data_IF_396048648609
#
_entry.id   IF_396048648609
#
_cell.length_a   1.000
_cell.length_b   1.000
_cell.length_c   1.000
_cell.angle_alpha   90.00
_cell.angle_beta   90.00
_cell.angle_gamma   90.00
#
_symmetry.space_group_name_H-M   'P 1'
#
loop_
_entity.id
_entity.type
_entity.pdbx_description
1 polymer ?
#
# COMPACT_ATOMS: atom_id res chain seq x y z
N UNK A 1 34.59 8.09 -18.57
CA UNK A 1 35.58 7.40 -19.02
C UNK A 1 35.77 6.31 -19.61
N UNK A 2 36.14 6.31 -21.03
CA UNK A 2 35.63 5.05 -21.93
C UNK A 2 37.28 4.53 -22.18
N UNK A 3 37.52 3.21 -21.90
CA UNK A 3 38.19 2.25 -22.90
C UNK A 3 37.85 1.20 -22.96
N UNK A 4 38.34 0.78 -24.73
CA UNK A 4 37.76 0.12 -25.94
C UNK A 4 38.71 -1.44 -25.77
N UNK A 5 38.30 -2.29 -26.26
CA UNK A 5 38.42 -3.46 -27.13
C UNK A 5 40.13 -3.99 -27.52
N UNK A 6 40.52 -5.22 -27.07
CA UNK A 6 41.72 -5.39 -28.62
C UNK A 6 41.18 -7.04 -28.90
N UNK A 7 40.90 -7.27 -30.26
CA UNK A 7 40.53 -8.15 -30.50
C UNK A 7 42.12 -9.46 -31.55
N UNK A 8 42.26 -10.28 -31.85
CA UNK A 8 43.14 -10.45 -32.65
C UNK A 8 43.18 -12.21 -33.21
N UNK A 9 42.91 -12.98 -34.03
CA UNK A 9 42.88 -12.87 -35.56
C UNK A 9 43.17 -14.08 -36.18
N UNK A 10 42.58 -14.02 -37.26
CA UNK A 10 42.72 -15.05 -38.94
C UNK A 10 42.73 -16.54 -39.36
N UNK A 11 41.86 -17.48 -39.55
CA UNK A 11 41.88 -17.85 -41.27
C UNK A 11 41.98 -19.14 -41.14
N UNK A 12 41.54 -19.86 -42.16
CA UNK A 12 40.47 -19.84 -43.39
C UNK A 12 40.46 -21.24 -43.83
N UNK A 13 39.07 -20.77 -44.74
CA UNK A 13 39.48 -22.49 -45.72
C UNK A 13 38.51 -23.69 -45.65
N UNK A 14 37.22 -24.02 -46.31
CA UNK A 14 36.64 -25.10 -46.47
C UNK A 14 37.28 -25.69 -47.78
N UNK A 15 37.23 -27.49 -48.22
CA UNK A 15 36.49 -27.19 -48.49
C UNK A 15 35.70 -28.92 -48.29
N UNK A 16 34.38 -29.29 -48.72
CA UNK A 16 34.22 -30.79 -49.04
C UNK A 16 34.23 -31.22 -50.39
N UNK A 17 34.01 -32.68 -50.83
CA UNK A 17 33.39 -33.66 -50.78
C UNK A 17 33.79 -35.17 -50.47
N UNK A 18 32.68 -36.12 -49.94
CA UNK A 18 32.27 -37.66 -50.88
C UNK A 18 32.00 -38.21 -49.94
N UNK A 19 30.81 -39.08 -49.98
CA UNK A 19 30.45 -40.12 -49.34
C UNK A 19 31.39 -41.75 -50.15
N UNK A 20 31.76 -42.51 -49.26
CA UNK A 20 32.07 -43.86 -49.29
C UNK A 20 31.79 -44.75 -48.04
N UNK A 21 31.10 -45.74 -48.36
CA UNK A 21 30.51 -46.42 -47.56
C UNK A 21 31.54 -47.94 -46.58
N UNK A 22 32.21 -48.15 -46.08
CA UNK A 22 32.17 -49.55 -45.73
C UNK A 22 32.29 -49.63 -44.71
N UNK A 23 31.69 -50.59 -43.84
CA UNK A 23 31.79 -51.65 -42.05
C UNK A 23 32.76 -51.24 -41.43
N UNK A 24 32.48 -51.45 -40.41
CA UNK A 24 33.09 -52.05 -38.78
C UNK A 24 34.43 -51.41 -38.62
N UNK A 25 34.13 -50.95 -37.14
CA UNK A 25 34.68 -51.48 -35.82
C UNK A 25 34.36 -51.09 -34.96
N UNK A 26 34.13 -52.23 -33.61
CA UNK A 26 33.42 -51.57 -31.92
C UNK A 26 33.98 -50.07 -31.72
N UNK A 27 33.79 -48.82 -31.27
CA UNK A 27 34.16 -47.72 -30.40
C UNK A 27 33.76 -47.91 -29.34
N UNK A 28 34.47 -47.36 -28.40
CA UNK A 28 33.61 -47.54 -26.79
C UNK A 28 32.99 -46.35 -26.69
N UNK A 29 31.32 -46.25 -26.67
CA UNK A 29 30.50 -45.11 -26.21
C UNK A 29 30.93 -44.30 -24.82
N UNK A 30 31.40 -43.34 -24.94
CA UNK A 30 31.22 -42.26 -23.66
C UNK A 30 30.15 -42.09 -23.62
N UNK A 31 29.75 -41.97 -22.53
CA UNK A 31 28.40 -41.86 -21.45
C UNK A 31 28.45 -39.97 -21.47
N UNK A 32 27.96 -39.22 -22.20
CA UNK A 32 27.29 -37.80 -21.45
C UNK A 32 27.62 -37.88 -20.65
N UNK A 33 28.50 -37.56 -19.78
CA UNK A 33 28.84 -36.22 -18.34
C UNK A 33 27.61 -35.85 -17.95
N UNK A 34 27.30 -35.93 -16.76
CA UNK A 34 25.32 -35.99 -15.86
C UNK A 34 25.58 -34.31 -16.86
N UNK A 35 26.66 -33.46 -16.45
CA UNK A 35 26.13 -31.90 -16.56
C UNK A 35 25.41 -31.57 -18.11
N UNK A 36 25.84 -32.82 -18.62
CA UNK A 36 25.43 -31.99 -20.29
C UNK A 36 23.78 -32.57 -20.60
N UNK A 37 23.58 -33.30 -19.58
CA UNK A 37 22.12 -34.33 -19.63
C UNK A 37 21.50 -32.84 -18.52
N UNK A 38 21.46 -32.63 -17.32
CA UNK A 38 21.53 -31.32 -17.15
C UNK A 38 20.83 -30.32 -17.63
N UNK A 39 21.85 -29.87 -18.35
CA UNK A 39 21.66 -28.40 -19.30
C UNK A 39 20.36 -28.80 -20.47
N UNK A 40 20.52 -30.15 -20.88
CA UNK A 40 19.68 -30.31 -22.39
C UNK A 40 18.17 -30.30 -21.45
N UNK A 41 18.07 -31.02 -20.27
CA UNK A 41 16.88 -30.98 -19.91
C UNK A 41 16.44 -29.60 -19.29
N UNK A 42 17.17 -28.79 -18.81
CA UNK A 42 16.62 -27.12 -18.36
C UNK A 42 16.78 -26.40 -19.73
N UNK A 43 16.80 -26.72 -20.77
CA UNK A 43 16.44 -25.94 -22.50
C UNK A 43 15.45 -26.54 -22.70
N UNK A 44 15.25 -27.89 -22.17
CA UNK A 44 14.00 -28.28 -23.33
C UNK A 44 12.82 -28.08 -22.17
N UNK A 45 12.72 -27.86 -20.99
CA UNK A 45 11.97 -26.96 -19.99
C UNK A 45 11.91 -25.81 -20.19
N UNK A 46 12.69 -25.21 -20.39
CA UNK A 46 12.77 -23.64 -21.36
C UNK A 46 11.60 -23.75 -22.79
N UNK A 47 12.07 -24.26 -23.27
CA UNK A 47 11.54 -24.45 -24.88
C UNK A 47 10.24 -24.66 -24.64
N UNK A 48 9.41 -26.18 -23.88
CA UNK A 48 8.13 -26.30 -23.38
C UNK A 48 7.23 -25.59 -22.30
N UNK A 49 8.36 -24.18 -21.75
CA UNK A 49 7.34 -23.17 -21.24
C UNK A 49 6.71 -21.77 -22.15
N UNK A 50 8.42 -21.99 -23.04
CA UNK A 50 7.57 -20.90 -24.27
C UNK A 50 6.97 -21.40 -24.91
N UNK A 51 6.83 -22.77 -25.30
CA UNK A 51 5.74 -23.12 -26.55
C UNK A 51 4.62 -23.19 -25.38
N UNK A 52 4.28 -23.45 -23.67
CA UNK A 52 3.19 -23.67 -23.67
C UNK A 52 2.71 -21.81 -23.48
N UNK A 53 3.57 -20.87 -23.16
CA UNK A 53 3.29 -19.57 -22.79
C UNK A 53 2.85 -18.77 -24.55
N UNK A 54 3.75 -19.42 -25.35
CA UNK A 54 2.99 -19.19 -26.78
C UNK A 54 1.82 -20.04 -27.67
N UNK A 55 1.45 -20.85 -26.80
CA UNK A 55 0.25 -21.39 -27.03
C UNK A 55 -0.80 -20.70 -26.17
N UNK A 56 -0.60 -20.18 -25.22
CA UNK A 56 -1.40 -19.45 -24.05
C UNK A 56 -1.81 -18.09 -25.22
N UNK A 57 -0.47 -17.35 -25.87
CA UNK A 57 -0.56 -16.55 -26.42
C UNK A 57 -1.20 -16.63 -27.82
N UNK A 58 -1.98 -17.51 -27.97
CA UNK A 58 -2.55 -18.30 -29.89
C UNK A 58 -4.10 -18.50 -29.41
N UNK A 59 -4.56 -17.71 -28.03
CA UNK A 59 -6.18 -18.00 -28.23
C UNK A 59 -6.91 -16.70 -27.33
N UNK A 60 -6.81 -16.05 -27.19
CA UNK A 60 -7.39 -15.22 -27.71
C UNK A 60 -8.95 -15.13 -28.64
N UNK A 61 -10.20 -15.31 -27.97
CA UNK A 61 -11.26 -15.17 -29.13
C UNK A 61 -11.70 -13.94 -29.12
N UNK A 62 -10.51 -13.08 -29.77
CA UNK A 62 -11.30 -11.71 -30.00
C UNK A 62 -12.13 -11.72 -31.02
N UNK A 63 -13.41 -10.70 -30.78
CA UNK A 63 -14.11 -10.91 -32.09
C UNK A 63 -14.35 -9.82 -32.41
N UNK A 64 -14.60 -10.38 -33.88
CA UNK A 64 -14.41 -9.74 -35.04
C UNK A 64 -15.09 -8.27 -35.25
N UNK A 65 -14.62 -6.92 -35.66
CA UNK A 65 -15.25 -5.70 -35.57
C UNK A 65 -15.10 -5.12 -34.06
N UNK A 66 -14.68 -5.84 -32.76
CA UNK A 66 -14.56 -5.13 -31.75
C UNK A 66 -13.20 -4.80 -31.11
N UNK A 67 -13.17 -4.31 -29.94
CA UNK A 67 -11.54 -3.49 -29.18
C UNK A 67 -10.82 -5.48 -29.58
N UNK A 68 -9.54 -4.94 -30.04
CA UNK A 68 -8.62 -6.03 -29.59
C UNK A 68 -8.04 -6.81 -30.51
N UNK A 69 -8.82 -6.23 -31.95
CA UNK A 69 -8.50 -6.81 -33.28
C UNK A 69 -6.47 -5.91 -33.76
N UNK A 70 -7.13 -4.45 -33.20
CA UNK A 70 -5.38 -3.75 -33.05
C UNK A 70 -5.13 -3.55 -32.06
N UNK A 71 -3.83 -2.95 -31.84
CA UNK A 71 -3.48 -2.58 -30.94
C UNK A 71 -4.47 -0.65 -30.36
N UNK A 72 -4.90 -0.51 -28.86
CA UNK A 72 -5.26 0.28 -27.96
C UNK A 72 -4.50 0.95 -27.14
N UNK A 73 -4.90 2.39 -26.82
CA UNK A 73 -4.33 2.43 -25.33
C UNK A 73 -5.85 3.44 -24.77
N UNK A 74 -5.76 3.30 -23.65
CA UNK A 74 -7.20 4.60 -23.23
C UNK A 74 -6.98 4.86 -22.05
N UNK A 75 -7.38 6.25 -21.68
CA UNK A 75 -7.66 6.41 -19.95
C UNK A 75 -8.68 6.13 -19.66
N UNK A 76 -8.84 5.99 -18.17
CA UNK A 76 -10.30 6.01 -16.87
C UNK A 76 -9.88 6.37 -16.10
N UNK A 77 -10.92 7.74 -15.43
CA UNK A 77 -10.56 7.75 -14.18
C UNK A 77 -11.69 7.39 -13.71
N UNK A 78 -11.64 6.89 -12.19
CA UNK A 78 -12.98 6.35 -11.40
C UNK A 78 -12.41 6.69 -9.97
N UNK A 79 -13.42 7.19 -8.82
CA UNK A 79 -13.38 7.62 -8.17
C UNK A 79 -13.48 7.15 -6.75
N UNK A 80 -12.66 5.23 -7.22
CA UNK A 80 -13.53 4.67 -5.76
C UNK A 80 -12.55 3.08 -5.85
N UNK A 81 -12.33 2.61 -7.29
CA UNK A 81 -11.53 1.41 -7.14
C UNK A 81 -11.09 1.02 -8.97
N UNK A 82 -10.05 0.27 -8.94
CA UNK A 82 -9.83 -0.67 -10.00
C UNK A 82 -10.85 -1.79 -10.23
N UNK A 83 -12.12 -1.73 -11.21
CA UNK A 83 -12.88 -2.89 -10.72
C UNK A 83 -13.38 -3.47 -12.47
N UNK A 84 -13.83 -4.92 -12.05
CA UNK A 84 -14.15 -5.28 -13.28
C UNK A 84 -15.27 -4.19 -14.03
N UNK A 85 -16.01 -4.09 -13.03
CA UNK A 85 -17.25 -2.88 -13.11
C UNK A 85 -16.85 -1.55 -14.01
N UNK A 86 -16.12 -0.84 -13.72
CA UNK A 86 -15.94 0.07 -14.19
C UNK A 86 -15.08 0.26 -15.51
N UNK A 87 -14.24 -0.85 -15.29
CA UNK A 87 -13.28 -1.23 -16.55
C UNK A 87 -13.84 -1.80 -17.81
N UNK A 88 -15.65 -2.20 -17.33
CA UNK A 88 -16.57 -2.43 -18.35
C UNK A 88 -17.13 -1.50 -19.29
N UNK A 89 -17.61 -0.89 -18.12
CA UNK A 89 -18.22 0.70 -18.20
C UNK A 89 -17.75 1.00 -19.27
N UNK A 90 -16.43 1.25 -18.91
CA UNK A 90 -15.41 2.56 -19.83
C UNK A 90 -15.37 1.90 -21.21
N UNK A 91 -15.13 0.15 -21.41
CA UNK A 91 -15.38 -0.16 -22.71
C UNK A 91 -16.12 -0.22 -23.34
N UNK A 92 -17.30 -0.02 -22.81
CA UNK A 92 -18.73 0.36 -23.47
C UNK A 92 -18.64 1.53 -23.96
N UNK A 93 -18.02 2.30 -23.26
CA UNK A 93 -17.81 3.70 -24.06
C UNK A 93 -17.20 3.87 -25.07
N UNK A 94 -15.94 3.06 -25.26
CA UNK A 94 -14.90 3.34 -26.72
C UNK A 94 -15.18 2.29 -27.38
N UNK A 95 -16.19 1.46 -27.34
CA UNK A 95 -16.67 0.29 -28.46
C UNK A 95 -16.67 1.26 -29.49
N UNK A 96 -15.78 0.31 -30.70
CA UNK A 96 -16.11 0.47 -32.03
C UNK A 96 -17.64 0.28 -32.75
N UNK A 97 -18.41 1.23 -33.65
CA UNK A 97 -19.63 1.30 -34.23
C UNK A 97 -19.48 0.04 -35.32
N UNK A 98 -20.34 -0.91 -34.85
CA UNK A 98 -20.53 -2.31 -35.76
C UNK A 98 -19.96 -3.43 -34.73
N UNK A 99 -19.81 -3.12 -33.85
CA UNK A 99 -19.44 -4.53 -32.66
C UNK A 99 -20.59 -4.88 -31.90
N UNK A 100 -21.27 -6.26 -32.33
CA UNK A 100 -22.71 -6.58 -31.99
C UNK A 100 -22.16 -7.63 -30.68
N UNK A 101 -20.94 -7.42 -29.96
CA UNK A 101 -20.51 -8.41 -28.30
C UNK A 101 -20.90 -7.51 -27.53
N UNK A 102 -21.49 -8.13 -26.64
CA UNK A 102 -21.97 -6.88 -25.06
C UNK A 102 -20.65 -7.15 -24.54
N UNK A 103 -20.26 -5.40 -23.50
CA UNK A 103 -19.02 -4.95 -23.48
C UNK A 103 -18.71 -6.24 -22.20
N UNK A 104 -19.37 -6.99 -21.83
CA UNK A 104 -19.33 -8.22 -21.08
C UNK A 104 -18.60 -9.22 -22.04
N UNK A 105 -19.16 -9.78 -22.77
CA UNK A 105 -18.27 -10.42 -23.84
C UNK A 105 -16.83 -10.09 -24.43
N UNK A 106 -16.87 -8.68 -24.55
CA UNK A 106 -15.89 -7.87 -25.15
C UNK A 106 -14.65 -7.62 -23.51
N UNK A 107 -14.88 -7.37 -22.70
CA UNK A 107 -13.80 -7.62 -21.64
C UNK A 107 -13.43 -8.83 -21.08
N UNK A 108 -14.75 -9.86 -20.97
CA UNK A 108 -13.97 -11.36 -21.33
C UNK A 108 -12.59 -11.62 -22.14
N UNK A 109 -13.22 -11.68 -23.76
CA UNK A 109 -12.56 -11.80 -24.70
C UNK A 109 -11.13 -11.18 -24.45
N UNK A 110 -11.26 -9.54 -24.09
CA UNK A 110 -9.96 -9.16 -23.57
C UNK A 110 -8.79 -9.91 -22.89
N UNK A 111 -9.15 -10.34 -21.58
CA UNK A 111 -8.81 -10.76 -20.58
C UNK A 111 -8.59 -12.47 -20.82
N UNK A 112 -9.00 -12.75 -21.81
CA UNK A 112 -8.54 -14.25 -22.18
C UNK A 112 -9.87 -15.13 -21.55
N UNK A 113 -10.72 -14.50 -20.62
CA UNK A 113 -11.19 -15.46 -19.88
C UNK A 113 -12.77 -15.62 -20.50
N UNK A 114 -13.57 -16.85 -19.95
CA UNK A 114 -14.82 -17.36 -20.43
C UNK A 114 -15.77 -17.00 -19.55
N UNK A 115 -15.77 -16.60 -18.55
CA UNK A 115 -16.88 -16.29 -17.40
C UNK A 115 -16.68 -15.28 -16.27
N UNK A 116 -17.50 -14.77 -16.06
CA UNK A 116 -17.42 -13.54 -15.28
C UNK A 116 -16.76 -13.21 -14.10
N UNK A 117 -16.46 -14.72 -13.67
CA UNK A 117 -15.79 -14.33 -12.55
C UNK A 117 -14.46 -14.92 -12.69
N UNK A 118 -13.64 -15.67 -13.45
CA UNK A 118 -12.39 -15.60 -14.01
C UNK A 118 -12.34 -14.33 -14.34
N UNK A 119 -12.75 -13.59 -15.02
CA UNK A 119 -12.32 -11.87 -15.52
C UNK A 119 -12.53 -10.98 -14.49
N UNK A 120 -12.94 -11.04 -13.61
CA UNK A 120 -13.22 -10.32 -11.79
C UNK A 120 -11.90 -11.04 -11.73
N UNK A 121 -11.23 -11.80 -11.34
CA UNK A 121 -10.41 -11.99 -10.30
C UNK A 121 -8.99 -11.53 -11.41
N UNK A 122 -9.46 -11.96 -12.76
CA UNK A 122 -8.09 -11.29 -13.83
C UNK A 122 -8.08 -9.93 -13.64
N UNK A 123 -9.40 -9.31 -13.97
CA UNK A 123 -9.24 -7.26 -13.98
C UNK A 123 -8.38 -7.35 -12.08
N UNK A 124 -8.89 -8.07 -11.17
CA UNK A 124 -8.45 -8.34 -9.79
C UNK A 124 -6.27 -7.96 -9.79
N UNK A 125 -6.20 -9.01 -10.70
CA UNK A 125 -4.73 -9.38 -10.54
C UNK A 125 -3.98 -8.18 -10.90
N UNK A 126 -4.47 -7.72 -12.67
CA UNK A 126 -4.28 -6.42 -13.01
C UNK A 126 -3.90 -5.37 -11.72
N UNK A 127 -5.62 -4.89 -11.48
CA UNK A 127 -5.15 -4.06 -10.63
C UNK A 127 -4.50 -3.93 -9.46
N UNK A 128 -4.10 -5.16 -9.03
CA UNK A 128 -2.77 -5.26 -8.30
C UNK A 128 -1.58 -4.98 -7.92
N UNK A 129 -1.15 -5.59 -9.58
CA UNK A 129 -0.25 -5.20 -10.38
C UNK A 129 0.20 -4.05 -10.69
N UNK A 130 -0.96 -3.54 -11.05
CA UNK A 130 -0.89 -1.64 -11.43
C UNK A 130 -0.33 -1.01 -10.33
N UNK A 131 -0.65 -1.57 -9.18
CA UNK A 131 -0.15 -0.68 -7.83
C UNK A 131 1.04 -1.44 -7.33
N UNK A 132 1.46 -2.32 -7.19
CA UNK A 132 2.73 -2.97 -7.05
C UNK A 132 3.93 -2.68 -8.34
N UNK A 133 3.49 -2.34 -9.71
CA UNK A 133 4.69 -2.04 -10.44
C UNK A 133 4.64 -0.10 -10.66
N UNK A 134 3.81 0.66 -9.93
CA UNK A 134 3.91 2.06 -9.91
C UNK A 134 5.14 2.24 -9.10
N UNK A 135 6.45 3.12 -9.77
CA UNK A 135 7.21 3.79 -9.39
C UNK A 135 7.37 4.55 -8.44
N UNK A 136 6.12 5.28 -8.09
CA UNK A 136 5.55 6.59 -7.34
C UNK A 136 5.42 5.48 -6.03
N UNK A 137 5.83 5.33 -5.14
CA UNK A 137 5.96 4.58 -3.71
C UNK A 137 7.06 5.56 -3.03
N UNK A 138 6.25 5.82 -1.70
CA UNK A 138 7.16 6.77 -0.95
C UNK A 138 7.24 5.66 0.52
N UNK A 139 8.13 5.83 0.74
CA UNK A 139 8.73 4.49 2.40
C UNK A 139 8.06 5.19 3.55
N UNK A 140 7.59 4.19 4.48
CA UNK A 140 6.76 5.07 5.85
C UNK A 140 8.07 5.39 6.42
N UNK A 141 9.19 5.08 6.52
CA UNK A 141 10.09 5.28 7.25
C UNK A 141 10.89 6.55 6.88
N UNK A 142 10.42 6.91 5.89
CA UNK A 142 11.25 8.44 4.99
C UNK A 142 10.37 9.12 5.68
N UNK A 143 9.42 9.05 6.29
CA UNK A 143 8.33 10.46 6.64
C UNK A 143 8.82 11.09 7.73
N UNK A 144 9.44 10.52 9.16
CA UNK A 144 10.90 11.52 10.03
C UNK A 144 11.76 11.19 9.54
N UNK A 145 12.18 11.02 9.22
CA UNK A 145 13.66 10.68 9.16
C UNK A 145 14.46 10.53 10.45
N UNK A 146 13.82 10.03 10.94
CA UNK A 146 14.31 10.50 12.96
C UNK A 146 14.65 9.15 13.34
N UNK A 147 14.61 7.95 12.62
CA UNK A 147 15.00 6.28 12.57
C UNK A 147 13.98 6.18 13.72
N UNK A 148 13.52 4.44 13.17
CA UNK A 148 12.70 3.74 14.03
C UNK A 148 12.39 3.74 15.73
N UNK A 149 13.49 4.49 16.38
CA UNK A 149 12.72 4.92 17.87
C UNK A 149 12.23 5.72 17.92
N UNK A 150 12.33 6.68 17.23
CA UNK A 150 11.85 7.52 16.70
C UNK A 150 10.19 7.30 16.65
N UNK A 151 10.11 6.79 15.28
CA UNK A 151 8.60 6.30 14.72
C UNK A 151 7.72 5.18 16.02
N UNK A 152 8.51 4.49 16.27
CA UNK A 152 8.32 3.59 17.63
C UNK A 152 7.37 4.53 18.96
N UNK A 153 8.49 5.41 19.66
CA UNK A 153 8.00 6.30 20.62
C UNK A 153 6.95 7.25 20.14
N UNK A 154 6.88 7.77 19.06
CA UNK A 154 6.10 8.38 18.71
C UNK A 154 4.69 7.86 18.23
N UNK A 155 4.71 6.56 18.16
CA UNK A 155 3.43 5.96 18.27
C UNK A 155 2.53 5.49 19.26
N UNK A 156 4.22 5.56 20.25
CA UNK A 156 3.31 4.91 21.51
C UNK A 156 3.03 6.09 22.90
N UNK A 157 3.00 7.70 21.71
CA UNK A 157 2.42 8.64 22.29
C UNK A 157 3.83 9.24 23.44
N UNK A 158 5.10 9.05 22.70
CA UNK A 158 6.08 9.85 23.46
C UNK A 158 7.16 10.69 22.45
N UNK A 159 8.25 11.36 22.72
CA UNK A 159 9.26 11.93 21.81
C UNK A 159 8.56 12.99 22.05
N UNK A 160 9.23 14.19 21.50
CA UNK A 160 9.09 15.59 21.65
C UNK A 160 7.99 16.01 21.07
N UNK A 161 7.63 15.82 19.63
CA UNK A 161 6.26 15.83 18.95
C UNK A 161 4.77 15.60 19.79
N UNK A 162 5.02 14.89 21.00
CA UNK A 162 3.74 14.35 21.86
C UNK A 162 3.99 15.37 23.11
N UNK A 163 5.22 15.80 23.74
CA UNK A 163 5.32 16.09 25.06
C UNK A 163 5.74 17.62 24.83
N UNK A 164 6.34 18.26 24.10
CA UNK A 164 6.71 19.63 24.45
C UNK A 164 5.48 20.55 23.72
N UNK A 165 5.44 21.55 24.62
CA UNK A 165 4.22 22.29 24.27
C UNK A 165 5.07 23.94 23.92
N UNK A 166 4.26 24.55 22.85
CA UNK A 166 4.98 25.75 22.37
C UNK A 166 5.25 27.29 23.51
N UNK A 167 6.26 27.97 23.48
CA UNK A 167 6.35 28.62 24.41
C UNK A 167 6.04 30.16 24.02
N UNK A 168 5.57 30.63 24.64
CA UNK A 168 5.42 32.14 24.64
C UNK A 168 6.34 32.89 23.82
N UNK A 169 7.25 32.63 23.98
CA UNK A 169 8.95 33.10 23.32
C UNK A 169 8.95 32.62 21.89
N UNK A 170 7.96 31.81 21.57
CA UNK A 170 8.02 30.60 20.50
C UNK A 170 9.26 29.81 19.95
N UNK A 171 8.60 28.80 21.23
CA UNK A 171 10.53 27.75 21.03
C UNK A 171 8.86 26.66 20.88
N UNK A 172 9.43 25.29 20.92
CA UNK A 172 8.30 24.29 20.80
C UNK A 172 7.55 24.26 19.73
N UNK A 173 7.58 25.39 18.59
CA UNK A 173 6.35 25.32 17.28
C UNK A 173 6.50 24.27 17.11
N UNK A 174 4.95 23.40 16.95
CA UNK A 174 4.90 22.51 15.91
C UNK A 174 5.15 22.06 14.45
N UNK A 175 4.01 23.58 14.29
CA UNK A 175 4.51 24.12 12.57
C UNK A 175 5.87 23.75 12.23
N UNK A 176 6.74 24.44 13.03
CA UNK A 176 8.29 24.46 12.63
C UNK A 176 9.30 23.19 13.30
N UNK A 177 8.96 22.52 14.28
CA UNK A 177 9.41 21.17 14.57
C UNK A 177 9.27 19.83 13.67
N UNK A 178 7.87 19.64 13.11
CA UNK A 178 7.01 18.66 12.16
C UNK A 178 6.87 19.68 10.79
N UNK A 179 7.77 20.52 10.46
CA UNK A 179 6.96 21.19 9.65
C UNK A 179 7.36 19.83 8.35
N UNK A 180 7.94 19.01 8.29
CA UNK A 180 8.45 17.62 7.54
C UNK A 180 7.28 17.08 7.19
N UNK A 181 6.30 17.09 7.92
CA UNK A 181 4.73 16.60 7.61
C UNK A 181 4.04 17.35 7.04
N UNK A 182 3.92 18.35 6.86
CA UNK A 182 3.32 18.79 5.68
C UNK A 182 3.95 18.71 4.39
N UNK A 183 5.33 19.28 4.12
CA UNK A 183 5.92 18.80 3.04
C UNK A 183 5.74 17.66 2.54
N UNK A 184 5.82 16.44 3.44
CA UNK A 184 5.27 14.86 2.92
C UNK A 184 3.62 14.96 2.69
N UNK A 185 3.12 15.59 2.90
CA UNK A 185 1.56 15.93 3.00
C UNK A 185 1.43 16.51 1.39
N UNK A 186 2.04 17.76 1.43
CA UNK A 186 1.61 18.29 0.11
C UNK A 186 2.47 17.89 -1.14
N UNK A 187 4.18 17.41 -0.59
CA UNK A 187 4.54 16.73 -2.05
C UNK A 187 4.48 15.40 -2.71
N UNK A 188 4.11 14.30 -1.35
CA UNK A 188 4.30 12.70 -1.42
C UNK A 188 2.95 12.46 -1.15
N UNK A 189 2.35 13.12 -0.03
CA UNK A 189 1.26 11.60 0.29
C UNK A 189 -0.07 12.12 -0.76
N UNK A 190 -0.47 13.26 -1.35
CA UNK A 190 -1.12 13.39 -2.08
C UNK A 190 -1.64 12.33 -3.43
N UNK A 191 0.14 12.22 -4.32
CA UNK A 191 0.12 11.28 -5.25
C UNK A 191 0.51 10.24 -4.67
N UNK A 192 1.56 9.62 -3.99
CA UNK A 192 1.96 8.84 -4.08
C UNK A 192 1.55 7.73 -3.03
N UNK A 193 1.60 6.35 -3.01
CA UNK A 193 1.38 5.68 -2.34
C UNK A 193 2.03 5.79 -1.18
N UNK A 194 2.19 5.52 -0.16
CA UNK A 194 2.66 5.38 1.25
C UNK A 194 2.50 3.88 1.71
N UNK A 195 4.07 3.75 1.65
CA UNK A 195 4.11 1.69 1.55
C UNK A 195 5.22 1.88 2.15
N UNK A 196 5.45 0.47 2.85
CA UNK A 196 4.43 -0.12 3.97
C UNK A 196 3.61 0.34 5.23
N UNK A 197 2.75 -0.06 5.80
CA UNK A 197 1.91 0.20 6.81
C UNK A 197 3.15 -0.22 7.73
N UNK A 198 3.61 0.79 8.72
CA UNK A 198 4.23 0.59 9.80
C UNK A 198 4.51 -0.54 11.04
N UNK A 199 3.83 -1.87 10.16
CA UNK A 199 3.40 -2.98 11.10
C UNK A 199 5.18 -3.24 11.72
N UNK A 200 6.19 -3.12 11.34
CA UNK A 200 7.32 -2.83 12.00
C UNK A 200 7.35 -2.24 13.21
N UNK A 201 7.16 -1.43 13.75
CA UNK A 201 6.63 -0.90 15.19
C UNK A 201 6.17 -1.42 16.06
N UNK A 202 6.70 -1.88 16.75
CA UNK A 202 6.20 -2.85 17.90
C UNK A 202 4.78 -1.61 19.07
N UNK A 203 4.97 -0.15 18.47
CA UNK A 203 3.71 0.45 18.86
C UNK A 203 2.41 -0.13 18.04
N UNK A 204 2.95 -0.17 16.56
CA UNK A 204 1.70 -0.36 15.85
C UNK A 204 1.04 -1.84 15.71
N UNK A 205 2.13 -2.87 16.29
CA UNK A 205 2.28 -4.22 15.80
C UNK A 205 3.02 -4.97 16.82
N UNK A 206 2.58 -4.92 18.27
CA UNK A 206 3.34 -5.13 19.23
C UNK A 206 3.66 -7.09 19.20
N UNK A 207 3.03 -7.62 18.44
CA UNK A 207 2.83 -9.14 18.62
C UNK A 207 3.34 -9.83 17.42
N UNK A 208 3.20 -8.70 16.30
CA UNK A 208 3.58 -9.10 14.98
C UNK A 208 2.94 -10.17 14.38
N UNK A 209 1.18 -10.01 14.66
CA UNK A 209 0.51 -11.08 14.17
C UNK A 209 0.16 -10.02 12.85
N UNK A 210 0.30 -8.66 12.54
CA UNK A 210 -0.22 -7.72 11.76
C UNK A 210 -1.18 -7.02 12.28
N UNK A 211 -2.47 -6.33 11.02
CA UNK A 211 -3.76 -5.88 11.75
C UNK A 211 -4.78 -6.87 10.64
N UNK A 212 -5.14 -8.31 11.39
CA UNK A 212 -5.61 -8.99 10.83
C UNK A 212 -7.40 -8.22 10.78
N UNK A 213 -7.73 -7.39 11.58
CA UNK A 213 -9.26 -6.53 11.46
C UNK A 213 -9.18 -6.18 10.31
N UNK A 214 -8.35 -5.38 9.73
CA UNK A 214 -7.79 -4.59 8.90
C UNK A 214 -8.59 -3.18 9.25
N UNK A 215 -8.04 -2.84 10.24
CA UNK A 215 -8.21 -1.69 11.25
C UNK A 215 -7.12 -1.36 11.90
N UNK A 216 -7.23 0.28 12.03
CA UNK A 216 -6.48 0.97 12.72
C UNK A 216 -6.83 1.99 13.84
N UNK A 217 -6.53 2.70 14.69
CA UNK A 217 -7.07 3.78 15.33
C UNK A 217 -6.18 4.73 15.87
N UNK A 218 -6.02 5.56 16.17
CA UNK A 218 -5.41 6.99 16.81
C UNK A 218 -6.08 7.61 17.69
N UNK A 219 -5.51 7.46 18.95
CA UNK A 219 -6.38 8.13 20.11
C UNK A 219 -5.39 9.11 20.94
N UNK A 220 -5.83 10.69 20.98
CA UNK A 220 -5.45 11.79 21.61
C UNK A 220 -5.96 12.06 23.15
N UNK A 221 -4.96 12.37 23.73
CA UNK A 221 -5.58 13.18 24.85
C UNK A 221 -5.13 14.24 25.83
N UNK A 222 -4.18 15.03 24.79
CA UNK A 222 -3.56 16.26 25.05
C UNK A 222 -3.69 17.42 23.58
N UNK A 223 -4.09 18.69 23.81
CA UNK A 223 -3.36 19.26 23.41
C UNK A 223 -2.31 20.24 23.04
N UNK A 224 -1.57 20.52 22.24
CA UNK A 224 -0.13 21.71 22.49
C UNK A 224 -0.25 22.73 21.85
N UNK A 225 -1.58 22.80 20.35
CA UNK A 225 -1.29 24.09 19.72
C UNK A 225 -2.63 24.78 19.62
N UNK A 226 -2.51 25.95 19.98
CA UNK A 226 -2.79 27.87 19.77
C UNK A 226 -3.60 27.43 18.72
N UNK A 227 -4.56 28.43 18.79
CA UNK A 227 -5.19 29.19 17.65
C UNK A 227 -5.14 28.67 16.21
N UNK A 228 -5.81 27.29 15.97
CA UNK A 228 -6.35 26.09 15.29
C UNK A 228 -7.86 25.98 15.00
N UNK A 229 -8.55 26.45 15.74
CA UNK A 229 -9.98 26.04 15.78
C UNK A 229 -10.33 24.73 16.20
N UNK A 230 -9.26 24.05 16.89
CA UNK A 230 -9.75 23.02 17.50
C UNK A 230 -9.64 22.66 19.19
N UNK A 231 -9.61 21.64 20.04
CA UNK A 231 -8.93 21.62 21.23
C UNK A 231 -9.33 22.66 22.29
N UNK A 232 -8.55 22.73 23.20
CA UNK A 232 -8.62 23.82 24.81
C UNK A 232 -7.53 24.46 24.53
N UNK A 233 -6.34 24.27 23.89
CA UNK A 233 -4.94 24.96 24.24
C UNK A 233 -4.83 26.38 23.41
N UNK A 234 -5.06 27.10 24.13
CA UNK A 234 -4.41 28.48 24.15
C UNK A 234 -3.20 29.62 24.71
N UNK A 235 -3.59 30.92 23.87
CA UNK A 235 -2.36 31.94 24.31
C UNK A 235 -2.77 32.41 25.91
N UNK A 236 -2.21 33.03 26.64
CA UNK A 236 -0.74 32.66 26.69
C UNK A 236 -0.44 31.42 26.80
N UNK A 237 1.06 30.51 26.14
CA UNK A 237 0.40 28.94 26.25
C UNK A 237 0.97 28.57 27.73
N UNK A 238 1.86 29.07 28.20
CA UNK A 238 2.37 28.85 29.57
C UNK A 238 1.62 28.68 30.77
N UNK A 239 0.40 29.41 30.68
CA UNK A 239 -0.69 29.59 31.26
C UNK A 239 -1.75 28.96 31.05
N UNK A 240 -2.29 28.82 30.17
CA UNK A 240 -3.86 28.26 29.04
C UNK A 240 -3.47 27.18 27.93
N UNK A 241 -2.24 26.65 27.82
CA UNK A 241 -1.93 25.55 27.10
C UNK A 241 -1.49 24.39 27.71
N UNK A 242 -0.95 24.59 28.68
CA UNK A 242 -0.51 23.36 29.61
C UNK A 242 -1.55 22.43 30.30
N UNK A 243 -1.27 21.35 30.09
CA UNK A 243 -2.58 19.77 30.32
C UNK A 243 -3.65 20.44 29.46
N UNK A 244 -3.77 20.73 28.38
CA UNK A 244 -5.71 20.98 27.94
C UNK A 244 -5.83 19.91 27.19
N UNK A 245 -6.90 19.64 26.93
CA UNK A 245 -7.75 18.37 26.78
C UNK A 245 -7.94 18.46 24.86
N UNK A 246 -8.17 17.55 24.56
CA UNK A 246 -8.55 17.90 22.88
C UNK A 246 -10.42 17.72 22.88
N UNK A 247 -10.40 18.34 21.57
CA UNK A 247 -12.30 18.37 21.21
C UNK A 247 -12.52 16.99 21.38
N UNK A 248 -13.22 16.74 22.39
CA UNK A 248 -13.87 15.17 22.79
C UNK A 248 -15.21 14.51 21.62
N UNK A 249 -14.44 13.28 21.50
CA UNK A 249 -15.51 12.84 20.53
C UNK A 249 -15.57 11.52 20.98
N UNK A 250 -15.05 10.77 22.61
CA UNK A 250 -15.23 9.33 22.34
C UNK A 250 -14.88 9.11 24.11
N UNK A 251 -16.13 8.16 24.51
CA UNK A 251 -15.70 7.78 26.02
C UNK A 251 -14.49 6.39 26.15
N UNK A 252 -13.63 6.58 26.61
CA UNK A 252 -12.36 5.46 26.97
C UNK A 252 -12.68 4.89 28.42
N UNK A 253 -13.22 3.54 28.13
CA UNK A 253 -13.84 2.98 29.08
C UNK A 253 -12.52 2.33 30.07
N UNK A 254 -11.79 1.62 29.43
CA UNK A 254 -10.51 0.58 29.84
C UNK A 254 -9.51 0.27 28.99
N UNK A 255 -8.07 0.25 29.25
CA UNK A 255 -7.40 -0.43 28.80
C UNK A 255 -6.55 -1.78 29.24
N UNK A 256 -6.71 -2.73 28.39
CA UNK A 256 -5.80 -3.74 28.33
C UNK A 256 -4.59 -3.83 28.35
N UNK A 257 -3.45 -3.21 29.62
CA UNK A 257 -1.97 -3.51 29.20
C UNK A 257 -1.26 -4.41 28.80
N UNK A 258 -1.45 -5.63 28.57
CA UNK A 258 -1.18 -6.66 27.76
C UNK A 258 -1.03 -7.09 26.12
N UNK A 259 -1.65 -6.11 25.98
CA UNK A 259 -2.07 -5.69 24.49
C UNK A 259 -1.13 -4.82 23.62
N UNK A 260 -1.10 -4.11 24.55
CA UNK A 260 -0.34 -3.28 24.00
C UNK A 260 1.36 -2.85 24.98
N UNK A 261 1.64 -3.83 25.86
CA UNK A 261 3.21 -3.72 26.67
C UNK A 261 3.92 -3.20 25.88
N UNK A 262 4.43 -3.74 24.75
CA UNK A 262 5.35 -3.01 23.93
C UNK A 262 5.67 -1.47 23.94
N UNK A 263 4.41 -0.78 23.77
CA UNK A 263 4.36 0.57 23.35
C UNK A 263 4.21 1.11 24.63
N UNK A 264 3.77 0.63 25.81
CA UNK A 264 3.33 1.47 27.17
C UNK A 264 4.51 0.78 28.14
N UNK A 265 5.36 0.12 28.23
CA UNK A 265 6.26 -0.12 28.20
C UNK A 265 5.85 -1.07 30.16
N UNK A 266 4.67 -1.55 29.65
CA UNK A 266 3.86 -2.39 30.96
C UNK A 266 3.80 -3.44 30.46
N UNK A 267 3.99 -4.83 31.70
CA UNK A 267 3.66 -6.00 31.48
C UNK A 267 2.55 -7.04 31.58
N UNK A 268 1.71 -5.39 31.84
CA UNK A 268 0.13 -6.34 31.83
C UNK A 268 -0.47 -5.52 32.90
N UNK A 269 -1.82 -6.12 33.13
CA UNK A 269 -2.91 -5.08 34.19
C UNK A 269 -4.17 -4.70 33.09
N UNK A 270 -4.93 -3.93 33.93
CA UNK A 270 -6.14 -3.26 33.37
C UNK A 270 -6.02 -2.12 34.03
N UNK A 271 -6.08 -0.99 33.74
CA UNK A 271 -6.69 0.53 33.76
C UNK A 271 -8.32 1.03 33.40
N UNK A 272 -9.15 1.20 34.30
CA UNK A 272 -10.39 1.43 34.36
C UNK A 272 -10.89 3.00 34.54
N UNK A 273 -11.23 3.25 33.55
CA UNK A 273 -11.63 5.08 33.59
C UNK A 273 -13.00 5.47 33.78
N UNK A 274 -14.07 4.50 34.39
CA UNK A 274 -15.18 4.57 34.73
C UNK A 274 -15.39 3.93 36.11
N UNK A 275 -16.33 4.75 36.70
CA UNK A 275 -16.39 4.24 38.16
C UNK A 275 -17.70 3.33 38.07
N UNK A 276 -16.89 2.08 38.84
CA UNK A 276 -17.92 0.76 37.63
C UNK A 276 -19.09 0.53 39.35
N UNK A 277 -18.85 1.73 40.26
CA UNK A 277 -19.73 1.35 41.34
C UNK A 277 -21.20 2.07 41.25
N UNK A 278 -20.94 3.22 40.78
CA UNK A 278 -21.68 4.16 40.35
C UNK A 278 -22.40 4.27 38.65
N UNK A 279 -21.46 3.59 38.20
CA UNK A 279 -22.16 3.85 36.65
C UNK A 279 -21.68 5.04 35.96
N UNK A 280 -20.56 5.69 36.47
CA UNK A 280 -20.12 7.61 35.96
C UNK A 280 -19.18 7.36 35.23
N UNK A 281 -19.39 7.35 33.31
CA UNK A 281 -18.46 7.51 32.79
C UNK A 281 -17.69 9.08 32.76
N UNK A 282 -16.89 9.39 31.70
CA UNK A 282 -15.73 10.44 31.30
C UNK A 282 -14.75 10.76 32.64
N UNK A 283 -14.11 9.63 33.31
CA UNK A 283 -13.37 10.12 34.31
C UNK A 283 -12.23 10.16 33.65
N UNK A 284 -11.52 9.79 32.91
CA UNK A 284 -10.54 10.16 31.34
C UNK A 284 -10.51 11.12 30.93
N UNK A 285 -11.35 12.01 31.09
CA UNK A 285 -11.31 13.54 30.49
C UNK A 285 -11.67 13.71 28.90
N UNK A 286 -11.16 14.60 28.38
CA UNK A 286 -11.89 14.48 26.97
C UNK A 286 -10.67 13.65 26.20
N UNK A 287 -11.67 12.80 25.00
CA UNK A 287 -10.59 11.92 24.02
C UNK A 287 -11.03 12.63 23.13
N UNK A 288 -10.01 12.31 21.75
CA UNK A 288 -10.31 12.30 20.68
C UNK A 288 -10.00 11.30 20.24
N UNK A 289 -10.33 10.14 19.15
CA UNK A 289 -10.43 9.08 18.63
C UNK A 289 -10.46 8.86 17.13
N UNK A 290 -9.98 8.52 16.55
CA UNK A 290 -10.01 8.74 14.90
C UNK A 290 -9.56 7.27 14.40
N UNK A 291 -10.74 6.51 13.45
CA UNK A 291 -10.47 5.29 13.11
C UNK A 291 -10.78 5.22 11.49
N UNK A 292 -9.46 3.72 10.76
CA UNK A 292 -10.18 3.83 9.89
C UNK A 292 -9.85 2.06 9.28
N UNK A 293 -10.64 1.74 8.77
CA UNK A 293 -10.33 0.20 8.21
C UNK A 293 -10.34 0.21 6.61
N UNK A 294 -10.10 -0.75 6.19
CA UNK A 294 -9.27 -1.36 4.81
C UNK A 294 -10.05 -2.28 3.94
N UNK A 295 -10.37 -3.13 3.09
CA UNK A 295 -10.54 -3.85 2.72
C UNK A 295 -9.33 -5.02 2.63
N UNK A 296 -10.09 -6.51 2.64
CA UNK A 296 -9.30 -7.33 2.62
C UNK A 296 -8.66 -7.71 1.40
N UNK A 297 -9.02 -7.07 0.28
CA UNK A 297 -8.85 -7.30 -1.18
C UNK A 297 -7.49 -6.44 -1.45
N UNK A 298 -6.39 -7.32 -1.61
CA UNK A 298 -5.10 -6.35 -2.14
C UNK A 298 -5.45 -5.82 -3.27
N UNK A 299 -6.93 -5.43 -4.33
CA UNK A 299 -6.56 -4.25 -5.45
C UNK A 299 -7.72 -3.31 -4.42
N UNK A 300 -8.31 -3.71 -3.52
CA UNK A 300 -8.80 -2.26 -2.74
C UNK A 300 -8.33 -0.92 -2.20
N UNK A 301 -8.72 0.03 -3.04
CA UNK A 301 -7.70 1.28 -2.58
C UNK A 301 -8.07 1.46 -1.21
N UNK A 302 -8.36 0.91 -0.14
CA UNK A 302 -8.46 1.09 1.06
C UNK A 302 -7.19 0.57 1.39
N UNK A 303 -6.98 -0.26 1.39
CA UNK A 303 -5.77 -1.58 1.67
C UNK A 303 -4.74 -1.15 0.81
N UNK A 304 -4.99 -0.55 -0.51
CA UNK A 304 -3.28 -0.01 -0.75
C UNK A 304 -3.08 1.39 -0.19
N UNK A 305 -4.01 2.54 0.06
CA UNK A 305 -3.50 3.51 0.96
C UNK A 305 -3.51 3.42 2.02
N UNK A 306 -3.53 2.39 2.90
CA UNK A 306 -3.95 2.50 4.73
C UNK A 306 -2.66 3.56 4.88
N UNK A 307 -1.50 3.35 4.43
CA UNK A 307 -0.11 3.94 4.85
C UNK A 307 -0.84 5.07 4.71
N UNK A 308 -1.06 5.83 3.83
CA UNK A 308 -1.37 7.02 3.60
C UNK A 308 -2.70 7.60 4.63
N UNK A 309 -3.43 6.92 4.48
CA UNK A 309 -4.38 7.08 6.32
C UNK A 309 -3.84 7.30 7.11
N UNK A 310 -2.95 6.32 7.91
CA UNK A 310 -2.07 5.95 8.88
C UNK A 310 -1.80 7.60 9.19
N UNK A 311 -0.55 8.25 8.12
CA UNK A 311 0.23 9.37 8.19
C UNK A 311 -0.87 10.59 7.94
N UNK A 312 -2.24 10.65 7.31
CA UNK A 312 -3.29 11.67 7.25
C UNK A 312 -3.47 11.91 8.39
N UNK A 313 -3.94 10.57 9.17
CA UNK A 313 -4.76 10.59 10.36
C UNK A 313 -3.84 11.04 11.78
N UNK A 314 -2.86 10.34 11.34
CA UNK A 314 -1.65 10.33 13.00
C UNK A 314 -1.08 12.04 12.62
N UNK A 315 0.13 11.91 11.52
CA UNK A 315 0.70 13.03 11.61
C UNK A 315 0.31 14.12 11.59
N UNK A 316 -0.69 14.46 10.15
CA UNK A 316 -0.70 15.78 9.19
C UNK A 316 -2.14 16.59 10.18
N UNK A 317 -3.75 15.56 9.73
CA UNK A 317 -4.34 16.19 10.38
C UNK A 317 -4.49 16.32 12.01
N UNK A 318 -4.54 15.01 13.00
CA UNK A 318 -4.75 15.88 14.15
C UNK A 318 -3.12 16.05 14.85
N UNK A 319 -2.04 15.43 14.34
CA UNK A 319 -0.82 15.74 14.93
C UNK A 319 -0.57 17.50 14.81
N UNK A 320 -0.54 17.45 13.29
CA UNK A 320 0.39 19.01 12.88
C UNK A 320 -0.74 20.55 12.71
N UNK A 321 -2.04 19.72 12.02
CA UNK A 321 -3.01 20.55 11.89
C UNK A 321 -3.48 21.23 13.60
N UNK A 322 -4.15 20.13 14.18
CA UNK A 322 -4.56 20.55 14.93
C UNK A 322 -3.99 19.94 16.66
N UNK A 323 -2.84 19.78 16.78
CA UNK A 323 -2.16 20.03 17.93
C UNK A 323 -2.44 18.55 18.81
N UNK A 324 -2.89 17.78 18.38
CA UNK A 324 -3.79 16.63 19.23
C UNK A 324 -2.75 15.32 19.34
N UNK A 325 -2.22 14.97 20.92
CA UNK A 325 -0.70 14.41 21.44
C UNK A 325 -1.27 13.91 22.07
N UNK A 326 0.03 12.85 22.46
CA UNK A 326 -0.25 11.43 23.70
C UNK A 326 -0.83 10.63 23.38
N UNK A 327 -0.50 9.53 23.73
CA UNK A 327 -1.42 8.26 24.04
C UNK A 327 -2.46 8.35 25.26
N UNK A 328 -3.33 7.47 25.28
CA UNK A 328 -4.40 7.42 26.77
C UNK A 328 -3.31 6.72 27.03
N UNK A 329 -3.71 6.49 28.79
CA UNK A 329 -2.61 6.14 29.59
C UNK A 329 -3.27 4.37 29.42
N UNK A 330 -1.89 3.71 29.04
CA UNK A 330 -1.60 2.60 29.27
C UNK A 330 -2.41 1.82 28.05
N UNK A 331 -2.14 2.50 27.00
CA UNK A 331 -2.61 2.37 25.56
C UNK A 331 -1.59 2.85 24.56
N UNK A 332 -1.09 2.32 23.16
CA UNK A 332 -0.32 2.88 22.52
C UNK A 332 -1.20 4.54 21.85
N UNK A 333 -0.77 4.77 21.52
CA UNK A 333 -1.38 6.95 20.78
C UNK A 333 -1.79 6.14 19.26
N UNK A 334 -1.01 4.98 18.47
CA UNK A 334 -2.25 4.61 17.03
C UNK A 334 -1.18 2.93 17.52
N UNK A 335 -2.19 2.27 16.35
CA UNK A 335 -2.21 0.87 16.14
C UNK A 335 -3.22 0.24 15.40
N UNK A 336 -2.98 -1.14 15.22
CA UNK A 336 -3.55 -1.97 15.04
C UNK A 336 -4.97 -1.95 15.75
N UNK A 337 -6.53 -2.14 15.53
CA UNK A 337 -7.80 -2.30 16.37
C UNK A 337 -7.59 -3.11 16.96
N UNK A 338 -6.91 -4.45 16.93
CA UNK A 338 -7.10 -5.58 17.72
C UNK A 338 -5.95 -5.61 19.33
N UNK A 339 -4.65 -4.69 18.68
CA UNK A 339 -3.41 -4.20 19.55
C UNK A 339 -4.04 -3.42 20.33
N UNK A 340 -4.87 -2.14 19.97
CA UNK A 340 -5.37 -0.68 20.68
C UNK A 340 -6.43 -1.76 21.23
N UNK A 341 -6.49 -2.62 22.01
CA UNK A 341 -7.88 -3.22 22.84
C UNK A 341 -7.94 -2.55 23.97
N UNK A 342 -8.16 -0.97 23.93
CA UNK A 342 -9.42 -0.23 24.90
C UNK A 342 -10.56 -0.40 24.34
N UNK A 343 -11.05 -1.01 25.28
CA UNK A 343 -12.90 -0.93 24.89
C UNK A 343 -12.86 0.46 25.29
N UNK A 344 -13.19 1.37 23.63
CA UNK A 344 -14.25 2.41 24.14
C UNK A 344 -15.64 2.53 23.67
N UNK A 345 -16.60 3.57 24.55
CA UNK A 345 -17.87 3.59 23.87
C UNK A 345 -17.74 4.40 22.71
N UNK A 346 -18.00 3.67 21.61
CA UNK A 346 -17.48 4.57 20.30
C UNK A 346 -18.49 5.47 19.52
N UNK A 347 -17.91 6.88 19.89
CA UNK A 347 -18.13 7.41 18.27
C UNK A 347 -17.13 8.30 18.21
N UNK A 348 -16.46 7.69 17.85
CA UNK A 348 -15.07 8.14 16.62
C UNK A 348 -15.13 8.13 15.89
N UNK A 349 -14.83 9.40 15.27
CA UNK A 349 -14.74 9.45 13.87
C UNK A 349 -14.33 8.86 13.16
N UNK A 350 -14.40 7.88 11.75
CA UNK A 350 -14.16 7.20 10.84
C UNK A 350 -13.58 8.10 9.50
N UNK A 351 -12.91 7.65 8.97
CA UNK A 351 -12.63 8.39 7.91
C UNK A 351 -12.11 6.95 6.66
N UNK A 352 -13.06 7.35 5.30
CA UNK A 352 -13.08 6.64 4.53
C UNK A 352 -11.74 7.31 3.27
N UNK A 353 -11.15 6.94 2.72
CA UNK A 353 -10.16 7.42 1.62
C UNK A 353 -11.74 8.00 0.48
N UNK A 354 -11.27 8.94 -0.09
CA UNK A 354 -12.07 9.73 -1.05
C UNK A 354 -10.75 10.24 -1.97
N UNK A 355 -10.44 9.29 -3.59
CA UNK A 355 -9.69 9.64 -4.21
C UNK A 355 -9.98 9.58 -5.70
N UNK A 356 -9.56 10.36 -6.83
CA UNK A 356 -10.06 9.79 -8.14
C UNK A 356 -8.34 8.82 -8.37
N UNK A 357 -9.10 7.99 -9.09
CA UNK A 357 -7.33 7.19 -9.78
C UNK A 357 -7.74 7.20 -11.00
N UNK A 358 -6.43 7.58 -11.96
CA UNK A 358 -6.89 7.23 -13.65
C UNK A 358 -5.82 6.46 -13.92
N UNK A 359 -6.55 5.24 -14.44
CA UNK A 359 -5.36 4.15 -15.38
C UNK A 359 -5.27 4.56 -16.47
N UNK A 360 -4.70 4.10 -17.21
CA UNK A 360 -3.90 3.55 -18.52
C UNK A 360 -4.34 2.49 -18.83
N UNK A 361 -4.75 1.77 -19.83
CA UNK A 361 -4.91 0.85 -20.23
C UNK A 361 -4.42 0.94 -21.24
N UNK A 362 -3.44 -0.75 -21.91
CA UNK A 362 -2.71 -1.10 -23.21
C UNK A 362 -2.98 -1.86 -23.58
N UNK A 363 -3.38 -2.16 -24.60
CA UNK A 363 -3.80 -3.61 -25.08
C UNK A 363 -3.06 -3.68 -26.64
N UNK A 364 -2.19 -4.78 -26.01
CA UNK A 364 -1.14 -5.22 -27.59
C UNK A 364 -1.26 -6.57 -28.01
N UNK A 365 -2.20 -6.44 -29.20
CA UNK A 365 -1.85 -8.20 -29.85
C UNK A 365 -1.05 -8.70 -29.68
N UNK A 366 0.08 -8.55 -30.12
CA UNK A 366 1.26 -9.31 -29.69
C UNK A 366 2.08 -9.35 -28.76
N UNK A 367 1.92 -9.07 -27.66
CA UNK A 367 2.72 -8.70 -26.50
C UNK A 367 2.62 -9.71 -25.29
N UNK A 368 3.84 -9.84 -24.27
CA UNK A 368 3.55 -10.73 -23.56
C UNK A 368 2.45 -10.20 -22.14
N UNK A 369 1.87 -9.16 -22.47
CA UNK A 369 0.66 -8.53 -21.94
C UNK A 369 -0.34 -7.37 -22.33
N UNK A 370 -1.28 -8.73 -22.77
CA UNK A 370 -2.36 -8.31 -23.59
C UNK A 370 -2.97 -7.07 -23.46
N UNK A 371 -3.59 -7.36 -22.13
CA UNK A 371 -3.73 -6.36 -21.05
C UNK A 371 -3.07 -5.65 -20.10
N UNK A 372 -3.01 -4.82 -19.78
CA UNK A 372 -2.47 -3.98 -19.17
C UNK A 372 -2.55 -3.10 -18.15
N UNK A 373 -2.98 -2.88 -17.23
CA UNK A 373 -3.25 -1.54 -16.36
C UNK A 373 -2.23 -0.73 -15.74
N UNK A 374 -2.03 0.43 -15.65
CA UNK A 374 -0.93 0.94 -14.90
C UNK A 374 -1.87 2.49 -14.14
N UNK A 375 -1.64 2.41 -12.87
CA UNK A 375 -1.96 3.57 -12.34
C UNK A 375 -1.20 5.01 -13.03
N UNK A 376 -1.82 5.77 -13.30
CA UNK A 376 -1.05 7.12 -13.87
C UNK A 376 -1.59 8.25 -13.42
N UNK A 377 -1.29 8.96 -11.95
CA UNK A 377 -1.95 10.07 -11.72
C UNK A 377 -1.05 11.20 -12.13
N UNK A 378 -2.13 12.35 -12.71
CA UNK A 378 -1.62 12.92 -13.35
C UNK A 378 -1.03 14.23 -11.96
N UNK A 379 0.38 14.76 -12.30
CA UNK A 379 0.74 15.60 -11.36
C UNK A 379 -0.11 16.91 -11.86
N UNK A 380 -1.09 17.26 -11.24
CA UNK A 380 -1.54 18.92 -11.61
C UNK A 380 -0.79 20.03 -11.50
#
# INVERSE_FOLDING_TARGET
MRIVFSASVLSALAPSPRVVLARSQSTMLRKPSSTTVDVLQEHLAAIQREEEEASRRRKLDIIPGCLGEEDFTTTFTTSKSCTYTNLRDKFNGIKPRGCDATSEQQLLSLLGETDPASGKAKVKELCSAAYENSSEKFHFSEITRKGTQFDNEYYSGGTEWNYEIQTDSGENELKTDAARVERIYEDQAQYKIIDPLPTYLPAFDPVGDGCDLNAAFCCWVQDRQADDNNGNCNTPYESQCIDKDPGDNTNFCYTDHSRSSAANHVDGGFSVFGNIQNGQENIEGAVHCHGFAWGEDASDISGVYKGNNLFFVSMYDHMHQRGYVRNAPGSAMCGCAENVRSYMLFCCVCSGLDMDHAYKVYFMADDACMLCLYDYRWPS
#
